data_IF_320199818906
#
_entry.id   IF_320199818906
#
_cell.length_a   1.000
_cell.length_b   1.000
_cell.length_c   1.000
_cell.angle_alpha   90.00
_cell.angle_beta   90.00
_cell.angle_gamma   90.00
#
_symmetry.space_group_name_H-M   'P 1'
#
loop_
_entity.id
_entity.type
_entity.pdbx_description
1 polymer ?
#
# COMPACT_ATOMS: atom_id res chain seq x y z
N UNK A 1 -4.86 -12.82 -38.06
CA UNK A 1 -4.48 -14.36 -37.59
C UNK A 1 -5.28 -15.03 -38.05
N UNK A 2 -4.77 -16.43 -38.78
CA UNK A 2 -5.64 -17.55 -39.21
C UNK A 2 -5.63 -18.60 -38.54
N UNK A 3 -6.25 -19.10 -37.87
CA UNK A 3 -6.27 -20.36 -37.15
C UNK A 3 -5.53 -21.58 -38.11
N UNK A 4 -4.76 -22.79 -37.48
CA UNK A 4 -4.77 -23.92 -38.22
C UNK A 4 -5.97 -24.92 -38.48
N UNK A 5 -5.44 -25.23 -39.76
CA UNK A 5 -7.07 -25.96 -40.26
C UNK A 5 -7.07 -27.35 -38.96
N UNK A 6 -6.16 -27.76 -38.26
CA UNK A 6 -6.13 -29.07 -37.73
C UNK A 6 -4.97 -28.90 -36.53
N UNK A 7 -5.17 -28.36 -35.50
CA UNK A 7 -4.55 -27.91 -34.13
C UNK A 7 -4.85 -27.26 -33.14
N UNK A 8 -4.63 -27.40 -31.86
CA UNK A 8 -4.76 -26.40 -30.88
C UNK A 8 -3.61 -25.81 -30.72
N UNK A 9 -4.71 -24.68 -30.95
CA UNK A 9 -4.26 -22.92 -30.80
C UNK A 9 -4.06 -22.61 -29.49
N UNK A 10 -2.87 -21.75 -28.72
CA UNK A 10 -2.82 -21.74 -27.32
C UNK A 10 -2.96 -19.86 -27.12
N UNK A 11 -3.38 -19.48 -26.77
CA UNK A 11 -3.84 -18.35 -25.90
C UNK A 11 -3.28 -18.19 -24.73
N UNK A 12 -2.29 -16.60 -24.40
CA UNK A 12 -1.88 -16.83 -23.04
C UNK A 12 -2.67 -15.57 -22.61
N UNK A 13 -2.80 -15.75 -21.28
CA UNK A 13 -3.20 -14.42 -20.14
C UNK A 13 -1.82 -13.40 -20.14
N UNK A 14 -2.27 -12.11 -20.68
CA UNK A 14 -1.15 -10.88 -20.17
C UNK A 14 -2.09 -10.29 -19.07
N UNK A 15 -1.07 -10.04 -18.02
CA UNK A 15 -1.69 -9.36 -16.81
C UNK A 15 -0.77 -8.01 -16.65
N UNK A 16 -1.40 -6.69 -16.28
CA UNK A 16 -0.81 -5.87 -16.00
C UNK A 16 -0.62 -5.91 -14.22
N UNK A 17 0.42 -4.96 -13.40
CA UNK A 17 0.39 -4.94 -12.45
C UNK A 17 -0.77 -3.82 -11.63
N UNK A 18 -1.52 -4.33 -10.75
CA UNK A 18 -2.30 -3.73 -10.56
C UNK A 18 -1.77 -2.77 -8.93
N UNK A 19 -1.49 -1.64 -9.72
CA UNK A 19 -0.72 -1.07 -8.39
C UNK A 19 -1.16 0.06 -7.14
N UNK A 20 -1.11 -0.07 -5.85
CA UNK A 20 -1.97 0.35 -4.56
C UNK A 20 -0.63 1.34 -4.51
N UNK A 21 -1.44 2.87 -3.71
CA UNK A 21 -0.44 3.15 -2.88
C UNK A 21 -1.05 3.22 -1.13
N UNK A 22 0.05 3.31 -0.60
CA UNK A 22 0.27 3.24 0.83
C UNK A 22 0.18 5.03 1.29
N UNK A 23 -1.11 5.62 1.64
CA UNK A 23 -0.59 7.04 2.15
C UNK A 23 -0.38 7.16 3.50
N UNK A 24 0.46 8.24 4.05
CA UNK A 24 0.77 8.78 4.86
C UNK A 24 0.08 10.00 5.49
N UNK A 25 -0.60 10.12 6.61
CA UNK A 25 -1.66 11.23 7.15
C UNK A 25 -0.86 11.62 8.59
N UNK A 26 -0.36 12.64 8.88
CA UNK A 26 -0.17 13.17 10.27
C UNK A 26 -0.95 13.45 11.14
N UNK A 27 -2.04 12.92 10.81
CA UNK A 27 -3.56 13.08 11.26
C UNK A 27 -3.73 14.72 12.16
N UNK A 28 -3.53 15.97 11.54
CA UNK A 28 -3.05 17.36 12.18
C UNK A 28 -1.90 18.19 12.53
N UNK A 29 -0.90 16.95 12.31
CA UNK A 29 0.51 16.90 12.41
C UNK A 29 1.58 17.66 11.32
N UNK A 30 2.32 17.59 11.32
CA UNK A 30 3.21 18.06 9.88
C UNK A 30 4.67 16.79 10.04
N UNK A 31 4.85 16.60 8.92
CA UNK A 31 6.24 16.05 8.65
C UNK A 31 5.96 14.28 8.67
N UNK A 32 4.67 14.09 7.68
CA UNK A 32 4.49 12.56 7.43
C UNK A 32 5.50 12.38 6.09
N UNK A 33 6.00 11.24 6.18
CA UNK A 33 6.44 10.87 5.05
C UNK A 33 5.92 10.80 3.42
N UNK A 34 6.82 10.45 2.64
CA UNK A 34 6.19 10.86 1.24
C UNK A 34 5.74 9.35 0.84
N UNK A 35 4.14 9.09 0.24
CA UNK A 35 3.89 8.03 0.09
C UNK A 35 4.36 6.90 -0.85
N UNK A 36 3.96 5.76 -0.82
CA UNK A 36 4.66 4.20 -1.39
C UNK A 36 3.51 3.77 -1.73
N UNK A 37 4.28 3.02 -2.94
CA UNK A 37 3.39 2.63 -4.09
C UNK A 37 3.80 0.75 -3.81
N UNK A 38 2.82 0.03 -4.16
CA UNK A 38 3.58 -1.03 -4.83
C UNK A 38 2.24 -1.99 -5.09
N UNK A 39 2.18 -3.51 -5.50
CA UNK A 39 1.24 -3.91 -6.70
C UNK A 39 0.29 -4.43 -5.08
N UNK A 40 -0.82 -4.61 -5.76
CA UNK A 40 -2.13 -5.08 -4.48
C UNK A 40 -1.60 -6.20 -4.22
N UNK A 41 -1.69 -6.39 -2.79
CA UNK A 41 -1.33 -7.95 -1.95
C UNK A 41 0.19 -8.25 -1.39
N UNK A 42 1.03 -7.37 -2.34
CA UNK A 42 2.28 -6.94 -1.76
C UNK A 42 2.96 -6.64 -0.51
N UNK A 43 3.45 -7.12 0.45
CA UNK A 43 4.10 -6.84 1.68
C UNK A 43 4.79 -5.35 0.89
N UNK A 44 4.90 -4.10 1.89
CA UNK A 44 5.84 -3.07 2.32
C UNK A 44 5.89 -2.40 3.62
N UNK A 45 7.63 -2.15 3.80
CA UNK A 45 7.46 -2.07 5.29
C UNK A 45 6.83 -0.27 5.52
N UNK A 46 6.51 0.05 6.62
CA UNK A 46 5.78 1.07 7.20
C UNK A 46 7.05 1.99 7.23
N UNK A 47 6.67 3.08 6.68
CA UNK A 47 8.01 4.49 7.22
C UNK A 47 8.27 4.69 8.93
N UNK A 48 9.45 4.52 9.47
CA UNK A 48 9.86 4.98 10.98
C UNK A 48 9.96 6.50 10.83
N UNK A 49 10.06 7.35 9.61
CA UNK A 49 9.70 8.69 9.78
C UNK A 49 8.24 9.01 10.94
N UNK A 50 9.04 9.88 12.08
CA UNK A 50 8.28 10.42 12.50
C UNK A 50 7.26 11.56 12.69
N UNK A 51 6.11 12.10 12.79
CA UNK A 51 5.48 13.00 12.03
C UNK A 51 5.80 13.91 13.37
N UNK A 52 5.39 15.47 13.61
CA UNK A 52 5.26 16.15 14.88
C UNK A 52 3.74 16.58 14.88
N UNK A 53 3.18 16.76 15.95
CA UNK A 53 2.01 17.44 16.55
C UNK A 53 2.56 18.20 17.87
N UNK A 54 1.88 19.57 17.80
CA UNK A 54 2.31 20.53 19.40
C UNK A 54 1.42 19.86 20.47
N UNK A 55 1.86 19.51 21.22
CA UNK A 55 1.15 19.10 22.63
C UNK A 55 0.84 17.58 22.92
N UNK A 56 1.86 17.26 21.53
CA UNK A 56 1.10 15.06 21.48
C UNK A 56 2.34 14.43 21.27
N UNK A 57 2.28 13.53 21.83
CA UNK A 57 3.72 12.23 21.57
C UNK A 57 3.46 11.72 19.70
N UNK A 58 4.17 11.20 18.80
CA UNK A 58 4.21 10.47 18.37
C UNK A 58 3.93 8.76 18.77
N UNK A 59 3.24 7.76 18.20
CA UNK A 59 3.00 6.32 19.19
C UNK A 59 2.83 5.59 18.04
N UNK A 60 2.77 5.82 16.26
CA UNK A 60 2.72 5.13 15.87
C UNK A 60 1.64 4.91 14.54
N UNK A 61 1.69 4.66 13.40
CA UNK A 61 0.80 4.77 12.35
C UNK A 61 -0.90 4.06 12.91
N UNK A 62 -2.10 4.32 12.25
CA UNK A 62 -2.97 3.74 12.24
C UNK A 62 -4.05 4.05 11.43
N UNK A 63 -4.92 2.70 10.39
CA UNK A 63 -5.89 2.57 9.50
C UNK A 63 -7.08 3.19 9.81
N UNK A 64 -6.85 4.04 11.17
CA UNK A 64 -8.65 4.87 10.95
C UNK A 64 -7.67 6.05 11.64
N UNK A 65 -8.18 7.65 11.50
CA UNK A 65 -7.72 8.72 12.32
C UNK A 65 -8.15 8.70 13.31
N UNK A 66 -9.06 8.27 14.02
CA UNK A 66 -9.42 8.19 15.14
C UNK A 66 -9.11 7.05 15.95
N UNK A 67 -8.21 6.36 15.90
CA UNK A 67 -7.27 5.33 16.19
C UNK A 67 -7.99 3.83 16.79
N UNK A 68 -9.18 3.60 15.75
CA UNK A 68 -10.16 2.40 15.94
C UNK A 68 -9.91 1.15 15.27
N UNK A 69 -8.88 1.57 13.81
CA UNK A 69 -8.18 0.71 12.76
C UNK A 69 -6.93 -0.09 13.51
N UNK A 70 -6.69 -0.62 12.97
CA UNK A 70 -4.56 -1.21 13.33
C UNK A 70 -4.32 -0.72 13.37
N UNK A 71 -3.30 -0.31 14.28
CA UNK A 71 -2.04 0.05 14.39
C UNK A 71 -1.12 -0.73 14.46
N UNK A 72 0.15 0.38 13.77
CA UNK A 72 1.82 -0.33 13.07
C UNK A 72 2.45 0.75 13.61
N UNK A 73 3.77 0.02 13.67
CA UNK A 73 4.91 0.55 14.75
C UNK A 73 5.54 1.05 12.80
N UNK A 74 6.83 1.92 13.14
CA UNK A 74 7.98 2.10 11.57
C UNK A 74 8.73 0.69 11.74
N UNK A 75 8.85 0.54 10.78
CA UNK A 75 9.51 -0.39 10.10
C UNK A 75 8.14 -2.18 10.21
N UNK A 76 7.54 -2.00 10.78
CA UNK A 76 6.65 -2.91 10.41
C UNK A 76 5.82 -3.21 8.98
N UNK A 77 5.67 -4.70 8.61
CA UNK A 77 5.37 -5.28 7.76
C UNK A 77 3.82 -4.96 7.31
N UNK A 78 3.67 -4.34 5.97
CA UNK A 78 2.20 -3.65 5.72
C UNK A 78 1.82 -4.72 4.51
N UNK A 79 0.54 -5.34 4.36
CA UNK A 79 0.09 -5.97 3.08
C UNK A 79 -0.69 -4.77 2.15
N UNK A 80 -0.31 -4.47 1.02
CA UNK A 80 -1.09 -3.43 0.50
C UNK A 80 -2.84 -4.44 -0.03
N UNK A 81 -3.80 -3.48 0.00
CA UNK A 81 -5.21 -3.94 -0.07
C UNK A 81 -4.90 -4.15 -1.38
N UNK A 82 -6.15 -4.86 -1.78
CA UNK A 82 -6.58 -4.81 -3.44
C UNK A 82 -6.91 -3.99 -4.03
N UNK A 83 -6.49 -3.35 -5.20
CA UNK A 83 -6.80 -2.85 -6.11
C UNK A 83 -8.56 -2.26 -6.20
N UNK A 84 -9.05 -1.35 -6.27
CA UNK A 84 -10.41 -1.36 -6.16
C UNK A 84 -10.83 -1.21 -7.76
#
# INVERSE_FOLDING_TARGET
YTLPASGTDTLYAQWDPNTVTLAYDANGGSGAPDDQSGDAFSDVTVSDTTPTREGYSFTGWNTAADGTGTSYAGNDPYTLPASG
#
